data_IF_503961725530
#
_entry.id   IF_503961725530
#
_cell.length_a   1.000
_cell.length_b   1.000
_cell.length_c   1.000
_cell.angle_alpha   90.00
_cell.angle_beta   90.00
_cell.angle_gamma   90.00
#
_symmetry.space_group_name_H-M   'P 1'
#
loop_
_entity.id
_entity.type
_entity.pdbx_description
1 polymer ?
#
# COMPACT_ATOMS: atom_id res chain seq x y z
N UNK A 1 -87.93 46.15 40.45
CA UNK A 1 -86.96 45.07 40.29
C UNK A 1 -86.04 45.21 38.56
N UNK A 2 -84.86 45.54 39.07
CA UNK A 2 -84.06 45.63 37.35
C UNK A 2 -83.16 44.71 37.39
N UNK A 3 -83.41 43.62 36.57
CA UNK A 3 -82.15 42.46 36.33
C UNK A 3 -81.41 43.11 35.41
N UNK A 4 -80.02 43.31 35.74
CA UNK A 4 -79.13 43.64 34.99
C UNK A 4 -78.72 42.45 34.35
N UNK A 5 -78.61 42.29 32.61
CA UNK A 5 -77.76 41.21 31.92
C UNK A 5 -76.23 41.65 31.77
N UNK A 6 -75.67 40.49 32.07
CA UNK A 6 -74.08 41.07 32.02
C UNK A 6 -73.60 40.15 30.48
N UNK A 7 -73.20 40.65 29.60
CA UNK A 7 -72.61 40.31 28.47
C UNK A 7 -70.90 40.09 28.81
N UNK A 8 -70.86 38.56 28.86
CA UNK A 8 -69.88 37.88 29.18
C UNK A 8 -69.21 37.66 27.51
N UNK A 9 -67.87 38.79 26.82
CA UNK A 9 -67.36 38.72 25.51
C UNK A 9 -66.31 37.42 25.97
N UNK A 10 -66.66 36.69 25.12
CA UNK A 10 -65.60 35.52 25.06
C UNK A 10 -64.53 35.67 23.82
N UNK A 11 -63.20 36.61 24.47
CA UNK A 11 -62.13 36.38 23.45
C UNK A 11 -61.61 34.59 23.14
N UNK A 12 -61.80 34.31 21.93
CA UNK A 12 -61.40 33.30 21.10
C UNK A 12 -60.07 33.31 21.02
N UNK A 13 -58.60 33.29 21.95
CA UNK A 13 -57.78 33.52 21.25
C UNK A 13 -57.35 32.11 20.28
N UNK A 14 -56.71 32.94 19.05
CA UNK A 14 -56.33 31.95 18.49
C UNK A 14 -54.78 31.35 18.00
N UNK A 15 -55.06 30.46 18.69
CA UNK A 15 -53.36 30.07 18.65
C UNK A 15 -53.04 29.37 17.36
N UNK A 16 -52.21 30.20 16.46
CA UNK A 16 -51.51 29.85 15.43
C UNK A 16 -50.22 29.39 15.77
N UNK A 17 -50.49 27.95 15.59
CA UNK A 17 -49.40 26.76 15.52
C UNK A 17 -48.85 27.42 14.36
N UNK A 18 -47.80 27.75 14.15
CA UNK A 18 -47.17 28.18 13.26
C UNK A 18 -46.15 26.47 13.29
N UNK A 19 -46.89 25.97 11.97
CA UNK A 19 -45.41 24.15 11.80
C UNK A 19 -44.65 25.05 10.93
N UNK A 20 -43.59 25.39 12.18
CA UNK A 20 -42.13 25.46 11.72
C UNK A 20 -41.99 24.31 10.91
N UNK A 21 -41.53 24.72 9.17
CA UNK A 21 -41.54 23.99 8.32
C UNK A 21 -39.69 23.07 8.76
N UNK A 22 -39.86 21.67 8.73
CA UNK A 22 -38.51 21.14 9.19
C UNK A 22 -37.63 22.04 8.14
N UNK A 23 -36.30 22.28 8.55
CA UNK A 23 -35.27 22.97 7.01
C UNK A 23 -34.74 21.30 7.02
N UNK A 24 -34.94 21.33 5.57
CA UNK A 24 -34.12 20.07 4.84
C UNK A 24 -32.84 20.97 4.75
N UNK A 25 -31.94 19.94 4.80
CA UNK A 25 -30.59 20.58 4.75
C UNK A 25 -29.76 19.07 3.93
N UNK A 26 -28.78 19.38 3.10
CA UNK A 26 -28.05 18.29 2.33
C UNK A 26 -26.87 18.74 2.60
N UNK A 27 -26.09 17.14 2.85
CA UNK A 27 -25.14 17.12 2.91
C UNK A 27 -24.01 16.02 1.34
N UNK A 28 -23.05 16.74 0.62
CA UNK A 28 -22.88 15.80 0.26
C UNK A 28 -20.94 16.17 0.17
N UNK A 29 -20.24 15.13 0.14
CA UNK A 29 -18.90 15.24 0.50
C UNK A 29 -17.90 14.18 -0.54
N UNK A 30 -17.08 14.60 -1.09
CA UNK A 30 -16.58 14.24 -2.04
C UNK A 30 -15.70 12.94 -1.13
N UNK A 31 -14.99 11.85 -2.27
CA UNK A 31 -13.87 11.29 -1.67
C UNK A 31 -12.70 11.68 -1.40
N UNK A 32 -12.00 11.18 -0.53
CA UNK A 32 -10.71 11.87 0.21
C UNK A 32 -9.93 10.55 -0.19
N UNK A 33 -9.11 11.34 -1.17
CA UNK A 33 -8.27 10.27 -1.71
C UNK A 33 -6.63 11.11 -0.91
N UNK A 34 -5.99 10.56 -0.64
CA UNK A 34 -4.03 10.34 -0.25
C UNK A 34 -3.52 10.37 -0.91
N UNK A 35 -3.65 9.50 -2.45
CA UNK A 35 -3.02 9.28 -3.08
C UNK A 35 -2.05 7.81 -3.08
N UNK A 36 -1.22 7.74 -3.07
CA UNK A 36 0.34 6.57 -2.41
C UNK A 36 1.00 7.59 -1.46
N UNK A 37 1.13 6.37 -0.70
CA UNK A 37 1.74 6.36 0.47
C UNK A 37 2.74 5.44 0.74
N UNK A 38 3.97 5.72 0.38
CA UNK A 38 5.55 5.49 1.10
C UNK A 38 6.20 5.51 1.93
N UNK A 39 5.57 5.29 3.36
CA UNK A 39 5.74 5.51 4.55
C UNK A 39 5.91 7.11 5.38
N UNK A 40 5.99 7.89 4.63
CA UNK A 40 6.01 9.29 5.24
C UNK A 40 4.56 9.78 5.64
N UNK A 41 4.92 10.83 6.21
CA UNK A 41 3.19 11.31 6.78
C UNK A 41 3.04 12.08 5.09
N UNK A 42 1.47 11.80 5.13
CA UNK A 42 1.09 11.95 3.77
C UNK A 42 -0.63 13.24 4.25
N UNK A 43 -1.03 13.75 3.66
CA UNK A 43 -2.22 14.75 3.66
C UNK A 43 -3.00 14.63 2.68
N UNK A 44 -4.64 15.16 2.43
CA UNK A 44 -5.32 15.19 1.41
C UNK A 44 -6.22 15.49 2.23
N UNK A 45 -7.07 15.94 0.96
CA UNK A 45 -8.12 16.76 1.06
C UNK A 45 -9.55 16.44 0.61
N UNK A 46 -10.90 17.02 1.02
CA UNK A 46 -12.34 16.67 0.66
C UNK A 46 -12.97 17.61 0.64
N UNK A 47 -14.51 17.88 0.08
CA UNK A 47 -14.79 18.84 -0.36
C UNK A 47 -16.41 18.55 0.32
N UNK A 48 -16.56 18.78 1.41
CA UNK A 48 -18.07 18.97 2.06
C UNK A 48 -18.97 20.08 1.61
N UNK A 49 -20.09 19.88 0.90
CA UNK A 49 -21.16 21.08 0.01
C UNK A 49 -22.23 20.78 1.49
N UNK A 50 -22.81 21.51 1.57
CA UNK A 50 -23.75 21.91 2.51
C UNK A 50 -25.16 22.73 1.55
N UNK A 51 -26.14 22.83 1.45
CA UNK A 51 -27.03 23.27 1.06
C UNK A 51 -28.33 23.08 1.37
N UNK A 52 -28.29 24.23 2.70
CA UNK A 52 -29.42 24.83 3.70
C UNK A 52 -29.93 25.76 3.97
N UNK A 53 -31.18 26.10 4.15
CA UNK A 53 -31.27 27.25 4.52
C UNK A 53 -31.38 28.05 5.63
N UNK A 54 -31.10 27.48 6.84
CA UNK A 54 -31.17 27.69 8.10
C UNK A 54 -29.62 26.54 8.71
N UNK A 55 -29.37 26.72 9.68
CA UNK A 55 -28.17 26.67 10.87
C UNK A 55 -27.88 24.95 10.44
N UNK A 56 -26.42 24.78 10.67
CA UNK A 56 -26.46 23.32 10.31
C UNK A 56 -25.17 22.75 11.42
N UNK A 57 -24.68 21.45 11.35
CA UNK A 57 -23.80 21.35 11.70
C UNK A 57 -23.41 20.09 11.28
N UNK A 58 -21.60 19.41 11.24
CA UNK A 58 -21.16 17.99 10.47
C UNK A 58 -20.48 17.73 11.81
N UNK A 59 -21.04 16.34 12.53
CA UNK A 59 -20.27 15.40 13.03
C UNK A 59 -19.34 15.09 12.25
N UNK A 60 -18.39 14.10 12.69
CA UNK A 60 -17.64 13.29 12.08
C UNK A 60 -17.47 12.05 13.03
N UNK A 61 -18.08 10.72 12.72
CA UNK A 61 -18.11 9.11 13.03
C UNK A 61 -17.13 8.79 13.22
N UNK A 62 -17.02 7.69 13.54
CA UNK A 62 -16.02 6.63 13.40
C UNK A 62 -16.21 6.22 11.74
N UNK A 63 -14.94 5.84 11.58
CA UNK A 63 -14.81 4.95 10.18
C UNK A 63 -15.07 3.46 10.52
N UNK A 64 -15.12 2.60 9.41
CA UNK A 64 -15.58 1.19 9.55
C UNK A 64 -14.34 0.26 9.92
N UNK A 65 -13.19 1.01 9.77
CA UNK A 65 -11.89 0.17 10.32
C UNK A 65 -12.42 -0.24 11.52
N UNK A 66 -11.44 -1.75 11.79
CA UNK A 66 -11.27 -2.49 12.87
C UNK A 66 -10.70 -1.42 13.93
N UNK A 67 -11.22 -1.31 15.55
CA UNK A 67 -10.60 -0.40 16.55
C UNK A 67 -10.42 1.00 16.19
N UNK A 68 -11.52 1.76 15.28
CA UNK A 68 -11.16 3.17 15.07
C UNK A 68 -12.27 3.88 16.11
N UNK A 69 -11.39 5.04 16.11
CA UNK A 69 -12.21 6.00 17.12
C UNK A 69 -12.29 7.19 16.40
N UNK A 70 -12.89 8.11 16.97
CA UNK A 70 -13.14 9.39 16.12
C UNK A 70 -12.07 10.21 16.28
N UNK A 71 -10.56 10.60 16.96
CA UNK A 71 -9.27 11.47 16.58
C UNK A 71 -8.51 10.09 15.59
N UNK A 72 -8.91 8.91 15.76
CA UNK A 72 -7.90 7.80 15.21
C UNK A 72 -9.22 6.66 14.51
N UNK A 73 -8.63 6.93 13.01
CA UNK A 73 -9.70 6.13 12.29
C UNK A 73 -8.94 5.25 11.10
N UNK A 74 -9.17 3.83 10.66
CA UNK A 74 -8.78 3.04 10.37
C UNK A 74 -9.24 2.61 8.81
N UNK A 75 -8.42 2.87 7.98
CA UNK A 75 -8.75 2.22 6.55
C UNK A 75 -8.38 0.59 6.02
N UNK A 76 -8.98 0.02 5.45
CA UNK A 76 -8.97 -1.47 5.79
C UNK A 76 -8.54 -2.03 4.35
N UNK A 77 -7.21 -2.64 4.08
CA UNK A 77 -6.79 -3.56 3.22
C UNK A 77 -6.57 -4.33 2.76
N UNK A 78 -5.84 -5.13 1.98
CA UNK A 78 -5.48 -6.61 1.70
C UNK A 78 -5.13 -7.26 3.03
N UNK A 79 -6.46 -8.48 3.06
CA UNK A 79 -6.18 -9.50 4.23
C UNK A 79 -6.48 -8.78 5.79
N UNK A 80 -7.18 -7.81 5.17
CA UNK A 80 -7.65 -6.90 6.93
C UNK A 80 -6.79 -5.96 7.51
N UNK A 81 -5.61 -5.77 6.88
CA UNK A 81 -4.59 -5.01 7.11
C UNK A 81 -5.26 -3.52 7.45
N UNK A 82 -4.29 -2.92 8.28
CA UNK A 82 -5.00 -1.37 8.85
C UNK A 82 -4.45 -0.04 8.51
N UNK A 83 -4.61 0.68 8.19
CA UNK A 83 -4.24 1.71 7.77
C UNK A 83 -4.28 3.18 8.67
N UNK A 84 -3.79 3.55 9.78
CA UNK A 84 -4.17 4.53 10.48
C UNK A 84 -4.53 6.10 10.00
N UNK A 85 -5.44 6.95 10.22
CA UNK A 85 -5.31 8.47 9.74
C UNK A 85 -5.90 8.77 10.72
N UNK A 86 -6.37 9.99 10.40
CA UNK A 86 -6.92 11.36 11.15
C UNK A 86 -7.76 12.40 10.66
N UNK A 87 -8.55 13.19 10.92
CA UNK A 87 -8.81 13.86 9.58
C UNK A 87 -9.88 15.29 11.01
N UNK A 88 -9.43 16.40 10.00
CA UNK A 88 -9.03 17.85 11.04
C UNK A 88 -10.27 19.10 10.35
N UNK A 89 -10.63 19.70 11.02
CA UNK A 89 -11.23 20.90 11.10
C UNK A 89 -10.79 22.03 10.32
N UNK A 90 -9.33 21.82 10.42
CA UNK A 90 -8.49 23.68 9.92
C UNK A 90 -7.24 22.47 8.76
N UNK A 91 -6.85 23.22 8.07
CA UNK A 91 -5.37 23.21 7.40
C UNK A 91 -4.34 22.59 8.30
N UNK A 92 -3.93 23.39 9.45
CA UNK A 92 -2.86 23.36 10.39
C UNK A 92 -2.47 21.69 11.03
N UNK A 93 -4.01 21.02 10.91
CA UNK A 93 -3.77 19.88 11.52
C UNK A 93 -4.38 19.81 12.84
N UNK A 94 -4.69 21.02 13.24
CA UNK A 94 -4.61 21.30 15.20
C UNK A 94 -5.92 20.81 16.04
N UNK A 95 -6.86 20.48 15.09
CA UNK A 95 -8.37 20.30 15.68
C UNK A 95 -8.80 19.18 15.44
N UNK A 96 -9.17 18.16 15.78
CA UNK A 96 -9.37 16.98 14.94
C UNK A 96 -10.97 17.15 15.10
N UNK A 97 -11.65 16.42 13.42
CA UNK A 97 -12.91 16.19 13.40
C UNK A 97 -13.65 15.06 14.32
N UNK A 98 -14.77 15.61 14.76
CA UNK A 98 -14.76 14.06 15.96
C UNK A 98 -16.34 14.78 15.55
N UNK A 99 -17.17 13.82 16.39
CA UNK A 99 -18.64 13.94 16.86
C UNK A 99 -18.51 15.40 18.06
N UNK A 100 -17.77 16.06 18.72
CA UNK A 100 -17.85 16.56 19.70
C UNK A 100 -17.34 17.89 19.16
N UNK A 101 -15.94 18.05 17.85
CA UNK A 101 -15.52 19.01 17.27
C UNK A 101 -15.91 19.65 16.33
N UNK A 102 -17.58 19.91 16.22
CA UNK A 102 -18.30 19.63 14.95
C UNK A 102 -17.65 21.44 14.22
N UNK A 103 -18.08 21.26 12.54
CA UNK A 103 -17.90 22.44 11.84
C UNK A 103 -19.66 22.72 11.57
N UNK A 104 -20.16 24.07 11.97
CA UNK A 104 -21.30 24.52 12.21
C UNK A 104 -21.08 25.75 11.49
N UNK A 105 -21.92 26.45 11.03
CA UNK A 105 -22.72 27.37 9.88
C UNK A 105 -23.98 27.66 9.86
N UNK A 106 -24.53 28.23 8.89
CA UNK A 106 -25.40 28.63 8.53
C UNK A 106 -25.93 28.78 7.04
N UNK A 107 -27.00 28.82 6.53
CA UNK A 107 -26.86 28.62 4.84
C UNK A 107 -26.46 27.95 3.87
N UNK A 108 -26.19 27.87 2.71
CA UNK A 108 -25.14 27.14 1.91
C UNK A 108 -23.33 27.30 2.24
N UNK A 109 -23.30 26.10 2.04
CA UNK A 109 -21.44 26.71 2.69
C UNK A 109 -20.75 25.22 1.67
N UNK A 110 -19.26 25.57 1.83
CA UNK A 110 -18.44 24.65 1.26
C UNK A 110 -17.54 24.37 2.42
N UNK A 111 -16.96 23.53 2.84
CA UNK A 111 -16.51 23.03 4.05
C UNK A 111 -15.23 22.35 2.98
N UNK A 112 -14.10 22.15 3.57
CA UNK A 112 -13.04 21.29 3.30
C UNK A 112 -12.63 20.11 4.70
N UNK A 113 -12.98 19.12 3.97
CA UNK A 113 -12.20 17.95 5.58
C UNK A 113 -10.81 17.58 5.04
N UNK A 114 -9.94 18.15 5.78
CA UNK A 114 -8.46 17.58 6.04
C UNK A 114 -8.18 16.32 6.69
N UNK A 115 -7.33 15.70 5.73
CA UNK A 115 -6.77 14.39 6.12
C UNK A 115 -5.38 14.19 6.13
N UNK A 116 -5.31 13.50 7.40
CA UNK A 116 -3.50 12.90 7.49
C UNK A 116 -3.45 11.08 7.58
N UNK A 117 -2.71 10.97 7.06
CA UNK A 117 -1.84 9.37 7.02
C UNK A 117 -0.17 10.02 7.85
N UNK A 118 -0.83 9.19 9.03
CA UNK A 118 0.78 9.24 9.99
C UNK A 118 2.08 8.62 9.16
N UNK A 119 3.00 8.90 9.42
CA UNK A 119 4.56 8.54 8.87
C UNK A 119 4.58 6.82 9.74
N UNK A 120 5.60 5.88 9.14
CA UNK A 120 5.94 4.85 10.06
C UNK A 120 4.93 3.49 10.29
N UNK A 121 4.16 4.05 9.12
CA UNK A 121 2.88 2.84 9.16
C UNK A 121 3.43 1.79 8.42
N UNK A 122 3.68 0.34 9.13
CA UNK A 122 4.07 -0.69 7.78
C UNK A 122 2.80 -1.82 7.43
N UNK A 123 2.59 -1.42 6.32
CA UNK A 123 1.23 -2.64 5.79
C UNK A 123 1.84 -2.95 4.18
N UNK A 124 0.66 -3.77 3.97
CA UNK A 124 1.08 -4.79 2.87
C UNK A 124 0.80 -3.79 1.70
N UNK A 125 1.26 -3.96 0.45
CA UNK A 125 0.93 -2.85 -0.80
C UNK A 125 -0.06 -3.34 -0.98
N UNK A 126 -1.68 -2.59 -1.77
CA UNK A 126 -2.94 -2.49 -1.90
C UNK A 126 -3.34 -1.20 -1.54
N UNK A 127 -4.93 -1.69 -1.73
CA UNK A 127 -5.76 -0.31 -2.00
C UNK A 127 -6.51 -0.30 -0.41
N UNK A 128 -6.29 0.49 0.53
CA UNK A 128 -6.99 0.73 1.55
C UNK A 128 -7.87 1.87 1.23
N UNK A 129 -9.11 1.59 2.29
CA UNK A 129 -10.45 2.19 2.09
C UNK A 129 -11.11 2.22 3.68
N UNK A 130 -11.26 3.27 3.73
CA UNK A 130 -12.64 3.29 4.75
C UNK A 130 -14.31 3.88 4.76
N UNK A 131 -15.26 3.44 5.40
CA UNK A 131 -16.44 4.63 5.05
C UNK A 131 -16.65 5.17 6.01
N UNK A 132 -16.45 6.77 5.97
CA UNK A 132 -16.80 7.72 6.74
C UNK A 132 -18.39 7.88 6.69
N UNK A 133 -18.86 7.78 7.99
CA UNK A 133 -19.40 8.66 8.17
C UNK A 133 -20.08 10.18 9.04
N UNK A 134 -21.40 10.81 8.45
CA UNK A 134 -21.80 12.03 9.30
C UNK A 134 -23.63 11.69 9.72
N UNK A 135 -23.62 12.81 10.11
CA UNK A 135 -25.28 12.38 10.70
C UNK A 135 -26.09 12.06 9.26
N UNK A 136 -25.69 12.63 8.12
CA UNK A 136 -26.65 12.47 6.94
C UNK A 136 -26.24 11.57 5.68
N UNK A 137 -24.91 11.69 5.38
CA UNK A 137 -24.42 11.25 4.38
C UNK A 137 -22.92 10.15 4.87
N UNK A 138 -22.69 9.54 3.47
CA UNK A 138 -21.14 9.11 3.80
C UNK A 138 -20.59 9.34 2.96
N UNK A 139 -19.01 9.33 2.84
CA UNK A 139 -18.15 9.28 2.11
C UNK A 139 -17.04 8.40 2.20
N UNK A 140 -16.20 8.17 1.16
CA UNK A 140 -14.89 6.86 0.81
C UNK A 140 -13.65 8.06 1.42
N UNK A 141 -12.92 7.41 2.14
CA UNK A 141 -11.17 7.59 2.07
C UNK A 141 -10.81 6.33 1.74
N UNK A 142 -9.86 6.83 1.07
CA UNK A 142 -8.60 6.42 0.25
C UNK A 142 -6.86 6.16 -0.02
N UNK A 143 -6.20 5.74 -0.06
CA UNK A 143 -5.39 5.58 -0.35
C UNK A 143 -4.87 4.37 -1.00
N UNK A 144 -3.46 4.10 -1.79
CA UNK A 144 -2.80 3.07 -2.61
C UNK A 144 -1.07 3.51 -1.67
N UNK A 145 -1.15 1.82 -1.62
CA UNK A 145 0.63 1.72 -1.07
C UNK A 145 0.81 0.83 -2.64
N UNK A 146 1.78 0.95 -3.81
CA UNK A 146 2.50 0.54 -4.18
C UNK A 146 3.32 -0.16 -4.21
N UNK A 147 3.67 -1.74 -4.61
CA UNK A 147 4.87 -2.46 -4.66
C UNK A 147 6.01 -2.12 -4.96
N UNK A 148 6.91 -2.37 -4.82
CA UNK A 148 8.55 -1.65 -5.33
C UNK A 148 9.51 -2.56 -5.14
N UNK A 149 10.31 -3.27 -5.81
CA UNK A 149 11.58 -3.48 -5.68
C UNK A 149 12.87 -3.17 -6.11
N UNK A 150 13.91 -3.06 -5.98
CA UNK A 150 15.40 -3.06 -6.37
C UNK A 150 16.13 -4.44 -5.88
N UNK A 151 17.07 -4.40 -7.65
CA UNK A 151 17.67 -5.51 -6.86
C UNK A 151 19.52 -5.07 -7.26
N UNK A 152 20.53 -5.70 -7.00
CA UNK A 152 21.76 -5.69 -7.13
C UNK A 152 22.42 -7.39 -7.12
N UNK A 153 23.70 -7.41 -8.08
CA UNK A 153 23.90 -8.62 -7.65
C UNK A 153 25.97 -8.69 -7.97
N UNK A 154 26.24 -9.39 -7.08
CA UNK A 154 27.35 -9.08 -7.26
C UNK A 154 28.19 -10.42 -8.14
N UNK A 155 29.60 -10.12 -8.49
CA UNK A 155 30.12 -10.84 -9.48
C UNK A 155 30.22 -12.53 -9.11
N UNK A 156 29.92 -13.65 -9.52
CA UNK A 156 30.49 -14.87 -9.13
C UNK A 156 31.80 -15.51 -9.94
N UNK A 157 33.04 -15.69 -9.27
CA UNK A 157 34.07 -16.04 -9.26
C UNK A 157 34.50 -17.35 -8.88
N UNK A 158 34.14 -18.31 -9.71
CA UNK A 158 34.95 -19.75 -9.44
C UNK A 158 36.50 -19.99 -9.20
N UNK A 159 37.12 -18.97 -9.95
CA UNK A 159 39.06 -19.12 -9.80
C UNK A 159 39.56 -19.89 -10.86
N UNK A 160 40.37 -20.61 -10.31
CA UNK A 160 41.09 -21.90 -11.98
C UNK A 160 40.52 -23.39 -11.91
N UNK A 161 40.09 -23.20 -13.05
CA UNK A 161 39.38 -24.63 -12.92
C UNK A 161 40.43 -25.26 -13.31
N UNK A 162 40.66 -26.80 -12.54
CA UNK A 162 42.11 -27.78 -12.96
C UNK A 162 41.01 -29.04 -13.47
N UNK A 163 40.06 -28.82 -13.69
CA UNK A 163 39.27 -30.54 -13.56
C UNK A 163 38.48 -31.11 -13.07
N UNK A 164 38.64 -31.11 -11.71
CA UNK A 164 38.32 -31.04 -10.43
C UNK A 164 37.04 -30.25 -10.55
N UNK A 165 36.01 -30.93 -9.93
CA UNK A 165 34.61 -30.39 -9.17
C UNK A 165 35.36 -28.78 -8.38
N UNK A 166 34.41 -27.87 -8.81
CA UNK A 166 34.69 -26.20 -8.26
C UNK A 166 33.40 -25.84 -8.26
N UNK A 167 33.08 -25.60 -6.61
CA UNK A 167 32.28 -25.02 -5.96
C UNK A 167 32.46 -23.09 -5.48
N UNK A 168 31.75 -22.29 -5.75
CA UNK A 168 31.95 -21.17 -5.50
C UNK A 168 30.75 -20.49 -4.65
N UNK A 169 30.38 -19.15 -4.60
CA UNK A 169 29.57 -18.28 -4.13
C UNK A 169 29.13 -16.87 -4.44
N UNK A 170 28.20 -16.45 -4.71
CA UNK A 170 27.91 -14.50 -4.37
C UNK A 170 26.92 -13.93 -4.10
N UNK A 171 26.67 -13.00 -3.65
CA UNK A 171 24.91 -12.61 -3.23
C UNK A 171 24.58 -11.61 -4.37
N UNK A 172 22.97 -12.27 -3.89
CA UNK A 172 21.99 -10.95 -5.00
C UNK A 172 20.98 -10.37 -3.43
N UNK A 173 21.38 -9.13 -3.61
CA UNK A 173 20.94 -7.87 -2.80
C UNK A 173 19.50 -7.75 -3.66
N UNK A 174 18.32 -7.86 -2.63
CA UNK A 174 16.85 -7.21 -2.67
C UNK A 174 16.03 -7.10 -1.63
N UNK A 175 15.77 -5.37 -2.05
CA UNK A 175 15.11 -4.41 -1.18
C UNK A 175 13.97 -4.34 -1.97
N UNK A 176 12.33 -4.58 -1.11
CA UNK A 176 11.50 -4.42 -1.82
C UNK A 176 10.79 -3.57 -0.54
N UNK A 177 9.21 -3.38 -0.52
CA UNK A 177 8.25 -2.96 0.09
C UNK A 177 7.91 -4.33 1.04
N UNK A 178 7.96 -3.65 2.39
CA UNK A 178 7.60 -4.20 3.47
C UNK A 178 6.24 -4.91 3.12
N UNK A 179 6.55 -6.62 3.18
CA UNK A 179 4.79 -6.82 2.85
C UNK A 179 4.80 -7.44 1.79
N UNK A 180 5.55 -7.18 0.64
CA UNK A 180 5.39 -7.01 -0.74
C UNK A 180 5.67 -8.58 -0.74
N UNK A 181 4.92 -9.68 -1.18
CA UNK A 181 5.44 -10.75 -1.95
C UNK A 181 6.38 -10.61 -3.42
N UNK A 182 7.58 -11.47 -3.16
CA UNK A 182 8.42 -11.11 -4.53
C UNK A 182 9.08 -12.50 -5.05
N UNK A 183 9.40 -12.76 -6.14
CA UNK A 183 10.79 -14.16 -6.55
C UNK A 183 11.76 -13.21 -6.98
N UNK A 184 12.94 -13.68 -7.14
CA UNK A 184 13.83 -13.93 -7.64
C UNK A 184 14.37 -14.91 -8.85
N UNK A 185 14.34 -14.46 -9.91
CA UNK A 185 14.83 -15.53 -10.86
C UNK A 185 16.49 -15.12 -11.48
N UNK A 186 17.00 -16.43 -12.27
CA UNK A 186 18.14 -16.25 -12.75
C UNK A 186 18.15 -16.34 -14.54
N UNK A 187 18.22 -15.48 -15.13
CA UNK A 187 18.09 -16.45 -16.86
C UNK A 187 19.33 -17.57 -16.85
N UNK A 188 18.86 -17.79 -17.66
CA UNK A 188 20.01 -19.37 -18.79
C UNK A 188 20.94 -18.73 -18.66
N UNK A 189 21.31 -17.68 -19.05
CA UNK A 189 22.61 -16.86 -19.35
C UNK A 189 23.03 -16.93 -20.91
N UNK A 190 24.22 -16.41 -21.03
CA UNK A 190 24.64 -15.58 -22.69
C UNK A 190 25.19 -17.19 -23.60
N UNK A 191 25.71 -18.00 -22.87
CA UNK A 191 26.58 -19.45 -23.47
C UNK A 191 25.24 -19.95 -24.57
N UNK A 192 25.66 -20.48 -25.42
CA UNK A 192 24.97 -20.94 -26.77
C UNK A 192 23.95 -22.40 -26.33
N UNK A 193 23.26 -22.92 -26.26
CA UNK A 193 22.46 -23.84 -25.78
C UNK A 193 22.44 -24.19 -24.33
N UNK A 194 22.76 -22.89 -23.34
CA UNK A 194 22.48 -23.16 -22.30
C UNK A 194 21.27 -23.46 -22.02
N UNK A 195 20.88 -24.22 -21.23
CA UNK A 195 19.48 -24.31 -19.84
C UNK A 195 19.74 -23.70 -18.47
N UNK A 196 18.72 -23.77 -17.83
CA UNK A 196 18.73 -23.64 -16.49
C UNK A 196 19.60 -24.06 -15.44
N UNK A 197 19.66 -25.63 -15.54
CA UNK A 197 20.19 -26.60 -15.14
C UNK A 197 21.95 -26.65 -15.85
N UNK A 198 21.99 -26.52 -16.88
CA UNK A 198 22.88 -26.37 -17.45
C UNK A 198 23.36 -24.98 -18.27
N UNK A 199 24.12 -24.10 -17.17
CA UNK A 199 24.70 -23.11 -18.04
C UNK A 199 25.66 -23.13 -18.67
N UNK A 200 26.35 -22.25 -20.01
CA UNK A 200 27.80 -21.88 -20.38
C UNK A 200 28.02 -21.03 -20.40
N UNK A 201 29.56 -21.04 -19.65
CA UNK A 201 30.46 -19.70 -19.97
C UNK A 201 30.68 -20.27 -21.25
N UNK A 202 31.33 -18.91 -21.55
CA UNK A 202 32.29 -18.79 -23.33
C UNK A 202 33.80 -18.08 -23.17
N UNK A 203 34.46 -19.10 -23.83
CA UNK A 203 35.88 -18.95 -23.92
C UNK A 203 36.73 -18.76 -25.08
N UNK A 204 38.03 -19.08 -25.17
CA UNK A 204 38.77 -18.59 -26.77
C UNK A 204 38.19 -19.36 -27.61
N UNK A 205 38.18 -19.16 -28.60
CA UNK A 205 37.41 -20.09 -29.67
C UNK A 205 35.98 -20.49 -29.78
N UNK A 206 34.90 -19.91 -29.21
CA UNK A 206 34.02 -20.26 -28.59
C UNK A 206 33.74 -21.53 -27.91
N UNK A 207 34.96 -21.71 -27.18
CA UNK A 207 34.55 -22.78 -26.70
C UNK A 207 34.01 -22.66 -25.22
N UNK A 208 33.14 -23.85 -24.47
CA UNK A 208 32.45 -23.78 -23.47
C UNK A 208 33.06 -24.54 -22.70
N UNK A 209 32.38 -23.83 -20.91
CA UNK A 209 32.78 -24.33 -19.56
C UNK A 209 31.68 -24.62 -19.16
N UNK A 210 30.76 -25.72 -18.73
CA UNK A 210 29.72 -26.05 -17.97
C UNK A 210 29.66 -25.30 -16.76
N UNK A 211 28.09 -25.40 -15.99
CA UNK A 211 28.32 -24.74 -14.63
C UNK A 211 26.56 -24.85 -14.64
N UNK A 212 26.48 -24.28 -13.25
CA UNK A 212 24.77 -24.71 -12.29
C UNK A 212 25.04 -23.37 -11.31
N UNK A 213 24.00 -22.61 -11.87
CA UNK A 213 23.60 -22.21 -9.96
C UNK A 213 22.29 -22.55 -9.69
N UNK A 214 22.36 -22.21 -8.12
CA UNK A 214 21.73 -23.43 -6.91
C UNK A 214 20.98 -22.24 -6.30
N UNK A 215 20.22 -22.21 -5.10
CA UNK A 215 19.68 -21.80 -4.50
C UNK A 215 19.34 -22.54 -2.87
N UNK A 216 20.13 -23.20 -3.05
CA UNK A 216 20.47 -23.99 -1.87
C UNK A 216 22.24 -24.00 -1.68
N UNK A 217 22.59 -24.03 -0.52
CA UNK A 217 23.83 -24.44 0.13
C UNK A 217 24.25 -26.32 -0.63
N UNK A 218 23.27 -27.29 -0.43
CA UNK A 218 23.38 -28.60 -1.12
C UNK A 218 23.64 -28.86 -2.55
N UNK A 219 23.57 -27.47 -3.21
CA UNK A 219 23.60 -27.94 -4.41
C UNK A 219 22.45 -28.62 -5.30
N UNK A 220 21.28 -28.63 -4.93
CA UNK A 220 20.57 -29.74 -5.08
C UNK A 220 19.43 -29.07 -6.09
N UNK A 221 18.60 -27.55 -5.80
CA UNK A 221 17.70 -27.11 -6.36
C UNK A 221 18.38 -25.98 -7.39
N UNK A 222 18.00 -26.07 -8.30
CA UNK A 222 18.50 -25.10 -9.87
C UNK A 222 17.95 -23.82 -9.42
N UNK A 223 18.87 -22.57 -9.82
CA UNK A 223 17.94 -21.48 -9.75
C UNK A 223 17.48 -20.83 -11.18
N UNK A 224 16.23 -20.79 -11.35
CA UNK A 224 16.00 -20.41 -12.95
C UNK A 224 15.01 -19.56 -12.64
N UNK A 225 14.26 -19.24 -13.76
CA UNK A 225 13.48 -18.14 -13.62
C UNK A 225 11.95 -17.95 -13.85
N UNK A 226 11.52 -19.03 -13.37
CA UNK A 226 9.91 -20.14 -13.91
C UNK A 226 8.95 -19.67 -12.15
N UNK A 227 8.58 -18.47 -12.14
CA UNK A 227 7.68 -17.94 -10.82
C UNK A 227 7.14 -19.47 -10.38
N UNK A 228 7.40 -19.55 -8.73
CA UNK A 228 6.61 -20.70 -8.32
C UNK A 228 7.43 -21.97 -8.90
N UNK A 229 7.93 -22.19 -9.59
CA UNK A 229 8.78 -23.82 -9.91
C UNK A 229 10.56 -23.59 -9.33
N UNK A 230 11.34 -22.65 -9.90
CA UNK A 230 12.28 -22.54 -9.74
C UNK A 230 13.47 -20.82 -9.25
N UNK A 231 12.58 -20.43 -9.24
CA UNK A 231 12.90 -19.29 -8.06
C UNK A 231 12.80 -19.29 -6.96
N UNK A 232 13.40 -18.44 -6.48
CA UNK A 232 13.61 -17.46 -4.62
C UNK A 232 12.22 -16.60 -4.80
N UNK A 233 11.59 -17.50 -3.75
CA UNK A 233 10.38 -17.05 -3.48
C UNK A 233 10.78 -15.94 -2.30
N UNK A 234 10.22 -14.81 -1.60
CA UNK A 234 10.19 -14.09 -0.49
C UNK A 234 9.29 -13.40 -0.68
N UNK A 235 9.63 -12.38 0.94
CA UNK A 235 8.35 -11.53 1.40
C UNK A 235 9.44 -10.24 1.66
N UNK A 236 9.01 -8.74 1.00
CA UNK A 236 9.72 -7.39 1.42
C UNK A 236 9.98 -7.36 2.98
N UNK A 237 11.14 -6.89 3.34
CA UNK A 237 11.08 -6.37 4.47
C UNK A 237 11.19 -5.05 5.33
N UNK A 238 11.19 -3.91 3.73
CA UNK A 238 11.56 -2.62 3.84
C UNK A 238 12.78 -2.53 3.47
N UNK A 239 13.56 -3.36 3.92
CA UNK A 239 14.99 -3.01 3.67
C UNK A 239 15.60 -4.40 3.11
N UNK A 240 16.95 -4.04 2.30
CA UNK A 240 17.91 -4.96 1.58
C UNK A 240 18.03 -5.99 2.49
N UNK A 241 17.79 -7.36 1.49
CA UNK A 241 18.05 -8.65 2.08
C UNK A 241 19.12 -9.50 1.38
N UNK A 242 20.28 -10.27 1.55
CA UNK A 242 21.06 -10.92 0.86
C UNK A 242 20.89 -12.31 0.85
N UNK A 243 20.63 -12.72 -0.79
CA UNK A 243 20.47 -14.31 -1.16
C UNK A 243 21.22 -14.83 -2.03
N UNK A 244 22.42 -16.12 -0.92
CA UNK A 244 23.15 -16.51 -1.90
C UNK A 244 22.69 -17.21 -2.78
N UNK A 245 23.75 -17.19 -3.97
CA UNK A 245 23.94 -17.76 -5.36
C UNK A 245 24.86 -18.72 -5.25
N UNK A 246 24.45 -19.87 -5.35
CA UNK A 246 25.42 -21.03 -4.73
C UNK A 246 26.22 -21.70 -6.44
N UNK A 247 27.24 -21.53 -6.99
CA UNK A 247 27.95 -21.88 -8.71
C UNK A 247 28.46 -23.14 -7.85
N UNK A 248 28.37 -24.02 -9.23
CA UNK A 248 29.17 -25.00 -9.25
C UNK A 248 29.55 -25.76 -11.06
N UNK A 249 30.94 -25.56 -11.04
CA UNK A 249 31.43 -26.67 -11.99
C UNK A 249 31.87 -28.11 -12.10
N UNK A 250 31.05 -28.46 -12.47
CA UNK A 250 31.28 -29.91 -12.13
C UNK A 250 32.64 -30.32 -12.91
N UNK A 251 32.98 -32.17 -12.61
CA UNK A 251 34.51 -32.04 -12.42
C UNK A 251 34.32 -33.03 -13.98
N UNK A 252 35.71 -33.04 -14.49
CA UNK A 252 35.73 -34.09 -15.97
C UNK A 252 35.48 -33.10 -16.90
N UNK A 253 35.72 -32.04 -17.00
CA UNK A 253 35.70 -30.52 -18.05
C UNK A 253 37.10 -30.80 -18.31
N UNK A 254 37.63 -30.24 -19.98
CA UNK A 254 39.01 -30.28 -20.53
C UNK A 254 38.84 -29.24 -21.45
N UNK A 255 38.62 -28.01 -20.94
CA UNK A 255 38.28 -26.26 -21.56
C UNK A 255 39.69 -26.22 -22.40
N UNK A 256 39.74 -25.23 -23.25
CA UNK A 256 41.30 -24.65 -23.54
C UNK A 256 41.39 -24.13 -22.64
N UNK A 257 42.64 -23.47 -22.46
CA UNK A 257 43.26 -22.90 -21.40
C UNK A 257 42.87 -21.05 -21.94
N UNK A 258 42.45 -20.46 -20.60
CA UNK A 258 41.67 -19.12 -21.01
C UNK A 258 40.51 -18.58 -20.18
N UNK A 259 40.32 -17.27 -20.22
CA UNK A 259 39.06 -16.58 -19.56
C UNK A 259 38.06 -17.30 -20.11
N UNK A 260 36.68 -17.89 -18.85
CA UNK A 260 35.21 -17.98 -19.37
C UNK A 260 34.69 -16.87 -18.72
N UNK A 261 33.69 -16.52 -19.71
CA UNK A 261 32.83 -15.65 -18.78
C UNK A 261 31.26 -15.83 -19.02
N UNK A 262 30.04 -15.52 -18.56
CA UNK A 262 29.04 -15.92 -18.86
C UNK A 262 28.16 -14.51 -18.06
N UNK A 263 27.26 -13.97 -18.53
CA UNK A 263 26.15 -12.59 -18.27
C UNK A 263 25.14 -13.76 -17.62
N UNK A 264 24.67 -13.44 -16.93
CA UNK A 264 23.15 -13.97 -15.93
C UNK A 264 22.37 -12.85 -15.51
N UNK A 265 21.37 -12.78 -15.99
CA UNK A 265 20.35 -11.53 -15.72
C UNK A 265 19.59 -11.96 -14.35
N UNK A 266 19.60 -11.26 -13.13
CA UNK A 266 18.87 -11.37 -12.11
C UNK A 266 17.70 -10.78 -12.05
N UNK A 267 16.33 -11.16 -12.46
CA UNK A 267 14.91 -10.64 -12.04
C UNK A 267 14.00 -10.47 -10.66
N UNK A 268 14.05 -9.42 -10.37
CA UNK A 268 12.52 -9.36 -9.52
C UNK A 268 11.46 -9.34 -9.86
N UNK A 269 10.52 -10.12 -9.72
CA UNK A 269 8.79 -9.96 -9.99
C UNK A 269 8.33 -9.65 -8.76
N UNK A 270 7.50 -9.38 -8.77
CA UNK A 270 6.60 -8.67 -7.73
C UNK A 270 4.84 -8.17 -7.77
#
# INVERSE_FOLDING_TARGET
MMRRLALIAFFIVACATQWAAAQSCSLTVTTLNFGTYAGTALSGTATAKVTCAGGWNIPMYTGTGVGATETTRYMTGPNGAELGYKLYTDAAHTTNWDNTSLVSGTGNATVTVYGVVTAGQVVAPGTYTDTMSTATTTFTVTVVITASCTISASTLSFGNYTGALLNSTSAISVNCTNLAPFNVGLSVGSGSGATITLRRMTGPSSTTLNYSLFRDSGRTLNWGNTVGTDTLSATGTGSAVQYTVYGRIPAGQFPRPGAYTDTIIATATY
#
